data_IF_964605181338
#
_entry.id   IF_964605181338
#
_cell.length_a   1.000
_cell.length_b   1.000
_cell.length_c   1.000
_cell.angle_alpha   90.00
_cell.angle_beta   90.00
_cell.angle_gamma   90.00
#
_symmetry.space_group_name_H-M   'P 1'
#
loop_
_entity.id
_entity.type
_entity.pdbx_description
1 polymer ?
#
# COMPACT_ATOMS: atom_id res chain seq x y z
N UNK A 1 0.76 -32.04 -13.86
CA UNK A 1 0.36 -31.14 -13.53
C UNK A 1 0.79 -29.84 -13.68
N UNK A 2 0.17 -28.92 -14.99
CA UNK A 2 0.26 -27.60 -15.69
C UNK A 2 0.33 -28.12 -16.91
N UNK A 3 0.24 -28.90 -17.75
CA UNK A 3 -0.08 -28.83 -19.09
C UNK A 3 -1.51 -27.84 -19.48
N UNK A 4 -0.83 -26.67 -20.20
CA UNK A 4 -1.16 -25.19 -21.13
C UNK A 4 -1.73 -26.42 -22.97
N UNK A 5 -2.96 -26.59 -22.48
CA UNK A 5 -3.38 -27.27 -23.63
C UNK A 5 -4.34 -26.34 -24.36
N UNK A 6 -4.70 -26.63 -25.77
CA UNK A 6 -6.03 -25.50 -25.72
C UNK A 6 -7.41 -25.74 -25.10
N UNK A 7 -7.66 -26.89 -24.95
CA UNK A 7 -8.88 -27.31 -23.79
C UNK A 7 -8.68 -26.51 -22.62
N UNK A 8 -7.98 -26.49 -21.88
CA UNK A 8 -7.35 -25.76 -20.81
C UNK A 8 -7.64 -24.27 -20.72
N UNK A 9 -7.00 -23.79 -21.41
CA UNK A 9 -7.36 -22.48 -21.93
C UNK A 9 -8.85 -21.93 -22.32
N UNK A 10 -9.45 -22.40 -23.12
CA UNK A 10 -11.06 -22.73 -23.49
C UNK A 10 -11.82 -23.04 -22.04
N UNK A 11 -11.20 -24.04 -21.56
CA UNK A 11 -11.99 -24.16 -20.16
C UNK A 11 -12.25 -23.14 -18.88
N UNK A 12 -10.90 -22.87 -19.20
CA UNK A 12 -10.81 -21.51 -18.27
C UNK A 12 -11.65 -20.12 -18.93
N UNK A 13 -12.02 -19.51 -20.22
CA UNK A 13 -12.19 -18.95 -20.27
C UNK A 13 -13.62 -18.88 -20.30
N UNK A 14 -14.09 -20.11 -20.73
CA UNK A 14 -15.57 -20.61 -20.40
C UNK A 14 -15.86 -20.25 -18.77
N UNK A 15 -15.30 -20.91 -18.04
CA UNK A 15 -15.44 -20.43 -16.75
C UNK A 15 -15.49 -19.24 -16.34
N UNK A 16 -14.22 -18.64 -16.79
CA UNK A 16 -14.24 -16.97 -16.59
C UNK A 16 -15.74 -15.65 -17.06
N UNK A 17 -15.98 -16.31 -18.27
CA UNK A 17 -17.42 -15.85 -18.63
C UNK A 17 -18.76 -16.00 -18.11
N UNK A 18 -18.53 -17.57 -17.98
CA UNK A 18 -19.67 -18.05 -16.64
C UNK A 18 -19.75 -17.17 -15.69
N UNK A 19 -18.69 -17.39 -14.29
CA UNK A 19 -18.81 -16.57 -13.87
C UNK A 19 -18.63 -15.36 -13.82
N UNK A 20 -17.72 -14.48 -14.58
CA UNK A 20 -18.98 -12.76 -15.00
C UNK A 20 -20.22 -12.62 -14.83
N UNK A 21 -20.96 -13.70 -15.76
CA UNK A 21 -22.40 -13.37 -16.53
C UNK A 21 -23.14 -13.96 -14.96
N UNK A 22 -22.92 -14.97 -14.46
CA UNK A 22 -23.77 -15.42 -13.55
C UNK A 22 -23.84 -14.77 -12.12
N UNK A 23 -22.63 -14.18 -11.22
CA UNK A 23 -22.80 -13.43 -10.39
C UNK A 23 -22.74 -11.61 -10.60
N UNK A 24 -23.08 -11.31 -11.80
CA UNK A 24 -22.95 -10.24 -12.01
C UNK A 24 -22.13 -9.05 -11.95
N UNK A 25 -20.96 -9.89 -11.48
CA UNK A 25 -19.84 -8.94 -11.07
C UNK A 25 -19.29 -7.59 -11.70
N UNK A 26 -19.55 -6.55 -10.92
CA UNK A 26 -19.90 -4.81 -11.41
C UNK A 26 -18.59 -4.57 -12.26
N UNK A 27 -18.82 -3.91 -13.35
CA UNK A 27 -17.89 -3.67 -13.73
C UNK A 27 -16.51 -2.87 -13.35
N UNK A 28 -15.49 -3.21 -12.83
CA UNK A 28 -14.08 -2.59 -13.07
C UNK A 28 -14.21 -1.51 -13.24
N UNK A 29 -14.30 0.15 -13.26
CA UNK A 29 -14.25 1.18 -14.00
C UNK A 29 -12.62 1.33 -13.99
N UNK A 30 -11.93 0.73 -14.91
CA UNK A 30 -10.40 1.02 -14.79
C UNK A 30 -10.47 2.51 -15.76
N UNK A 31 -11.38 3.53 -15.02
CA UNK A 31 -10.87 4.85 -15.42
C UNK A 31 -9.13 4.96 -15.35
N UNK A 32 -8.63 4.83 -14.84
CA UNK A 32 -7.01 4.51 -15.13
C UNK A 32 -6.70 4.55 -16.49
N UNK A 33 -5.22 5.10 -16.88
CA UNK A 33 -4.29 4.47 -18.08
C UNK A 33 -3.21 3.69 -17.62
N UNK A 34 -3.20 2.56 -17.78
CA UNK A 34 -1.97 1.94 -17.61
C UNK A 34 -0.66 2.30 -18.10
N UNK A 35 -0.04 2.96 -17.41
CA UNK A 35 1.26 3.38 -17.56
C UNK A 35 2.47 2.23 -17.41
N UNK A 36 2.74 1.64 -18.08
CA UNK A 36 3.58 0.43 -18.50
C UNK A 36 4.93 1.05 -17.98
N UNK A 37 5.76 2.15 -18.04
CA UNK A 37 6.61 2.35 -17.52
C UNK A 37 6.62 2.13 -15.90
N UNK A 38 5.54 3.20 -15.31
CA UNK A 38 5.53 3.15 -13.92
C UNK A 38 4.90 1.70 -13.33
N UNK A 39 4.11 1.18 -14.16
CA UNK A 39 4.08 -0.57 -13.83
C UNK A 39 5.63 -1.26 -14.11
N UNK A 40 6.57 -0.86 -14.65
CA UNK A 40 7.57 -1.68 -14.47
C UNK A 40 8.94 -0.77 -13.35
N UNK A 41 8.53 -0.47 -13.55
CA UNK A 41 9.35 0.48 -11.90
C UNK A 41 8.33 0.21 -10.57
N UNK A 42 7.05 -0.16 -10.67
CA UNK A 42 6.10 -0.65 -9.31
C UNK A 42 7.29 -1.75 -9.40
N UNK A 43 6.95 -2.57 -10.44
CA UNK A 43 7.49 -4.11 -9.96
C UNK A 43 8.64 -4.15 -9.52
N UNK A 44 9.46 -3.95 -10.39
CA UNK A 44 10.99 -4.03 -9.79
C UNK A 44 10.99 -3.42 -8.07
N UNK A 45 10.31 -2.31 -7.56
CA UNK A 45 10.52 -1.67 -6.64
C UNK A 45 9.94 -2.55 -5.60
N UNK A 46 8.58 -3.11 -6.01
CA UNK A 46 7.98 -4.03 -5.17
C UNK A 46 8.87 -5.29 -4.92
N UNK A 47 9.54 -5.85 -6.04
CA UNK A 47 10.51 -7.25 -5.84
C UNK A 47 11.37 -7.06 -4.71
N UNK A 48 12.80 -5.65 -5.10
CA UNK A 48 13.07 -5.31 -4.00
C UNK A 48 12.91 -4.79 -2.80
N UNK A 49 11.30 -4.44 -2.61
CA UNK A 49 10.87 -4.42 -1.31
C UNK A 49 10.69 -5.97 -0.60
N UNK A 50 10.34 -6.75 -1.54
CA UNK A 50 9.77 -8.17 -0.45
C UNK A 50 10.97 -8.89 -0.78
N UNK A 51 12.54 -8.75 -1.21
CA UNK A 51 13.52 -9.32 -0.81
C UNK A 51 14.23 -8.69 0.35
N UNK A 52 14.42 -7.47 0.03
CA UNK A 52 14.68 -6.47 1.61
C UNK A 52 13.58 -7.03 2.80
N UNK A 53 12.14 -6.84 3.26
CA UNK A 53 11.55 -7.48 3.69
C UNK A 53 12.07 -8.69 4.44
N UNK A 54 12.33 -9.67 3.30
CA UNK A 54 12.88 -10.95 3.41
C UNK A 54 13.70 -10.98 4.49
N UNK A 55 14.74 -10.40 3.85
CA UNK A 55 15.97 -10.16 4.90
C UNK A 55 15.95 -9.87 6.06
N UNK A 56 14.97 -8.97 6.57
CA UNK A 56 14.75 -7.85 7.63
C UNK A 56 13.91 -8.97 8.62
N UNK A 57 13.28 -9.92 8.04
CA UNK A 57 12.34 -10.48 8.94
C UNK A 57 13.58 -11.79 9.21
N UNK A 58 14.36 -12.65 8.22
CA UNK A 58 15.49 -13.62 8.76
C UNK A 58 16.12 -12.83 9.78
N UNK A 59 16.47 -12.11 9.53
CA UNK A 59 17.13 -11.12 10.35
C UNK A 59 16.58 -11.08 12.09
N UNK A 60 15.32 -10.59 11.85
CA UNK A 60 14.69 -10.86 13.26
C UNK A 60 14.52 -12.12 14.05
N UNK A 61 14.70 -12.82 13.00
CA UNK A 61 14.39 -14.65 13.42
C UNK A 61 15.08 -14.95 13.82
N UNK A 62 17.16 -14.66 13.20
CA UNK A 62 18.28 -14.63 14.13
C UNK A 62 18.53 -13.97 15.01
N UNK A 63 18.16 -12.97 15.56
CA UNK A 63 18.33 -11.97 16.57
C UNK A 63 17.77 -12.77 17.65
N UNK A 64 18.12 -13.76 18.45
CA UNK A 64 17.50 -14.27 19.78
C UNK A 64 17.21 -13.10 20.88
N UNK A 65 18.05 -11.93 21.41
CA UNK A 65 18.27 -11.31 22.22
C UNK A 65 17.00 -10.26 22.19
N UNK A 66 16.54 -10.11 20.99
CA UNK A 66 14.98 -8.72 20.90
C UNK A 66 14.03 -9.37 20.52
N UNK A 67 13.19 -9.62 21.13
CA UNK A 67 11.63 -9.72 20.86
C UNK A 67 11.16 -8.67 19.70
N UNK A 68 11.33 -8.76 18.37
CA UNK A 68 10.29 -7.96 17.63
C UNK A 68 9.08 -7.17 18.59
N UNK A 69 9.08 -5.90 18.38
CA UNK A 69 7.77 -5.47 18.86
C UNK A 69 6.98 -5.60 18.01
N UNK A 70 5.31 -5.62 18.22
CA UNK A 70 4.24 -5.32 16.94
C UNK A 70 2.98 -4.16 17.44
N UNK A 71 2.95 -3.47 16.53
CA UNK A 71 1.68 -2.66 16.42
C UNK A 71 0.75 -2.88 15.40
N UNK A 72 -0.64 -2.57 15.85
CA UNK A 72 -1.68 -2.33 14.91
C UNK A 72 -1.50 -0.59 14.37
N UNK A 73 -1.39 -0.19 12.86
CA UNK A 73 -1.45 0.78 12.86
C UNK A 73 -2.30 1.49 11.88
N UNK A 74 -2.82 2.85 11.92
CA UNK A 74 -3.94 3.22 10.88
C UNK A 74 -3.12 3.96 9.73
N UNK A 75 -3.80 3.73 8.84
CA UNK A 75 -2.67 4.37 8.02
C UNK A 75 -4.17 4.95 6.51
N UNK A 76 -4.26 6.28 7.00
CA UNK A 76 -5.60 6.88 5.98
C UNK A 76 -4.98 7.02 4.46
N UNK A 77 -5.24 6.59 3.79
CA UNK A 77 -5.31 6.71 2.09
C UNK A 77 -5.42 8.17 1.65
N UNK A 78 -5.03 8.48 0.93
CA UNK A 78 -5.04 9.91 0.35
C UNK A 78 -6.36 10.16 -1.60
N UNK A 79 -6.12 9.07 -1.97
CA UNK A 79 -6.98 8.40 -3.49
C UNK A 79 -7.90 7.63 -2.65
N UNK A 80 -9.36 8.38 -2.93
CA UNK A 80 -10.28 7.82 -2.57
C UNK A 80 -11.32 6.57 -4.25
N UNK A 81 -10.36 5.83 -4.14
CA UNK A 81 -10.61 4.96 -5.08
C UNK A 81 -10.71 3.63 -4.50
N UNK A 82 -11.33 2.71 -4.83
CA UNK A 82 -11.28 1.25 -3.99
C UNK A 82 -10.18 0.18 -4.60
N UNK A 83 -9.84 0.21 -5.84
CA UNK A 83 -9.05 -0.68 -7.11
C UNK A 83 -7.39 0.07 -6.41
N UNK A 84 -7.45 0.87 -6.41
CA UNK A 84 -6.10 1.80 -5.85
C UNK A 84 -5.79 1.54 -3.97
N UNK A 85 -7.13 1.46 -3.77
CA UNK A 85 -7.29 0.96 -2.13
C UNK A 85 -7.18 -0.59 -2.30
N UNK A 86 -7.40 -1.34 -2.57
CA UNK A 86 -7.54 -2.95 -2.88
C UNK A 86 -5.34 -3.04 -3.24
N UNK A 87 -5.11 -2.48 -4.36
CA UNK A 87 -3.86 -2.55 -4.32
C UNK A 87 -3.03 -2.51 -3.88
N UNK A 88 -2.80 -1.14 -2.81
CA UNK A 88 -2.48 -0.76 -1.68
C UNK A 88 -2.05 -1.79 -0.51
N UNK A 89 -3.28 -2.45 -0.26
CA UNK A 89 -3.68 -3.73 0.54
C UNK A 89 -2.75 -4.68 0.47
N UNK A 90 -3.21 -5.12 -0.96
CA UNK A 90 -2.20 -6.26 -1.24
C UNK A 90 -0.69 -6.57 -1.48
N UNK A 91 -0.65 -5.22 -1.97
CA UNK A 91 0.98 -4.88 -1.90
C UNK A 91 1.71 -4.66 -0.46
N UNK A 92 0.57 -3.97 0.38
CA UNK A 92 1.54 -4.08 1.53
C UNK A 92 1.56 -5.02 2.68
N UNK A 93 0.19 -6.30 2.27
CA UNK A 93 0.50 -7.08 2.63
C UNK A 93 1.39 -8.99 1.83
N UNK A 94 1.87 -8.05 0.80
CA UNK A 94 2.85 -8.95 0.07
C UNK A 94 4.15 -8.88 1.04
N UNK A 95 4.47 -7.71 1.41
CA UNK A 95 5.71 -7.51 1.60
C UNK A 95 5.88 -7.88 3.06
N UNK A 96 6.80 -8.69 3.49
CA UNK A 96 6.70 -9.30 4.50
C UNK A 96 7.12 -8.44 5.77
N UNK A 97 6.55 -8.54 6.86
CA UNK A 97 6.81 -7.77 7.98
C UNK A 97 5.86 -7.13 8.20
N UNK A 98 4.63 -6.80 7.24
CA UNK A 98 3.29 -6.27 7.85
C UNK A 98 1.85 -7.60 6.90
N UNK A 99 1.10 -7.24 7.75
CA UNK A 99 -0.60 -7.78 7.08
C UNK A 99 -1.12 -6.46 7.52
N UNK A 100 -1.99 -6.55 6.36
CA UNK A 100 -3.74 -5.51 6.63
C UNK A 100 -4.06 -6.88 7.61
N UNK A 101 -4.83 -5.98 8.40
CA UNK A 101 -6.05 -6.54 9.46
C UNK A 101 -7.77 -6.29 9.24
N UNK A 102 -7.74 -5.04 8.73
CA UNK A 102 -8.57 -4.27 8.20
C UNK A 102 -8.90 -3.48 7.51
N UNK A 103 -9.97 -3.26 6.93
CA UNK A 103 -10.28 -2.11 5.40
C UNK A 103 -11.18 -1.13 5.95
N UNK A 104 -11.29 -0.05 6.28
CA UNK A 104 -12.73 0.81 6.32
C UNK A 104 -12.48 1.67 4.80
N UNK A 105 -13.67 1.26 4.08
CA UNK A 105 -14.03 2.04 2.77
C UNK A 105 -14.21 3.12 3.15
N UNK A 106 -15.26 3.85 4.02
CA UNK A 106 -15.73 4.99 4.19
C UNK A 106 -14.59 6.32 4.48
N UNK A 107 -14.11 5.77 6.05
CA UNK A 107 -12.77 6.30 6.41
C UNK A 107 -11.71 6.20 5.30
N UNK A 108 -11.56 5.35 4.13
CA UNK A 108 -10.30 5.35 3.48
C UNK A 108 -8.84 4.61 4.27
N UNK A 109 -9.04 3.93 5.67
CA UNK A 109 -8.14 3.41 6.22
C UNK A 109 -7.77 2.33 6.19
N UNK A 110 -6.91 2.12 6.26
CA UNK A 110 -5.94 0.37 6.16
C UNK A 110 -5.40 0.57 7.41
N UNK A 111 -5.52 -0.86 8.29
CA UNK A 111 -5.22 -1.00 9.52
C UNK A 111 -4.36 -2.18 9.18
N UNK A 112 -2.87 -1.89 9.53
CA UNK A 112 -1.42 -3.00 8.95
C UNK A 112 -1.10 -3.50 10.93
N UNK A 113 -1.19 -4.37 11.28
CA UNK A 113 -0.61 -5.58 11.91
C UNK A 113 1.04 -5.52 11.44
N UNK A 114 1.86 -4.65 12.06
CA UNK A 114 3.39 -4.83 11.54
C UNK A 114 4.21 -5.13 12.60
N UNK A 115 5.35 -6.06 12.34
CA UNK A 115 6.01 -5.94 13.56
C UNK A 115 7.64 -5.22 13.20
N UNK A 116 8.22 -5.61 14.42
CA UNK A 116 9.41 -4.24 14.29
C UNK A 116 9.45 -2.84 14.80
N UNK A 117 7.96 -2.97 15.22
CA UNK A 117 7.51 -1.57 15.68
C UNK A 117 8.04 -1.45 17.07
N UNK A 118 9.13 -0.06 17.43
CA UNK A 118 8.96 -0.10 19.05
C UNK A 118 8.94 1.48 19.09
N UNK A 119 8.64 2.25 18.62
CA UNK A 119 8.24 3.40 19.08
C UNK A 119 7.21 4.00 18.27
N UNK A 120 7.16 5.90 18.38
CA UNK A 120 5.72 6.18 17.47
C UNK A 120 6.28 6.75 16.03
N UNK A 121 8.16 6.98 16.17
CA UNK A 121 8.72 7.35 14.89
C UNK A 121 8.43 5.82 13.82
N UNK A 122 9.02 4.58 14.56
CA UNK A 122 8.56 3.46 13.77
C UNK A 122 7.66 3.25 12.95
N UNK A 123 6.40 3.55 13.58
CA UNK A 123 4.95 3.31 13.03
C UNK A 123 4.77 4.56 11.94
N UNK A 124 5.29 5.73 12.19
CA UNK A 124 5.21 6.85 10.98
C UNK A 124 5.98 6.60 10.38
N UNK A 125 7.24 5.65 10.33
CA UNK A 125 7.81 5.50 8.90
C UNK A 125 6.89 4.33 8.35
N UNK A 126 6.15 3.51 8.56
CA UNK A 126 5.66 2.26 7.96
C UNK A 126 4.43 3.03 7.47
N UNK A 127 3.57 3.87 7.98
CA UNK A 127 2.90 5.45 7.28
C UNK A 127 3.24 5.22 5.98
N UNK A 128 4.46 6.18 6.50
CA UNK A 128 5.04 7.03 4.80
C UNK A 128 5.39 6.03 3.89
N UNK A 129 5.90 4.74 4.38
CA UNK A 129 6.08 3.48 2.92
C UNK A 129 4.83 3.28 2.78
N UNK A 130 3.61 3.07 3.25
CA UNK A 130 2.70 2.63 2.83
C UNK A 130 2.11 3.32 1.57
N UNK A 131 1.77 4.80 2.17
CA UNK A 131 0.87 5.93 0.98
C UNK A 131 2.17 6.10 -0.03
N UNK A 132 3.81 5.72 0.21
CA UNK A 132 4.59 5.65 -1.08
C UNK A 132 4.22 4.86 -2.05
N UNK A 133 3.86 3.34 -1.55
CA UNK A 133 2.81 2.89 -2.27
C UNK A 133 1.88 2.66 -3.20
N UNK A 134 0.78 3.11 -2.18
CA UNK A 134 -0.27 4.23 -2.86
C UNK A 134 -0.11 4.96 -3.94
N UNK A 135 0.88 6.12 -3.59
CA UNK A 135 1.24 6.55 -4.60
C UNK A 135 2.05 6.10 -6.07
N UNK A 136 2.56 5.30 -5.73
CA UNK A 136 3.29 4.27 -7.02
C UNK A 136 2.31 3.60 -7.87
N UNK A 137 1.75 3.13 -6.98
CA UNK A 137 -0.08 2.36 -7.96
C UNK A 137 -0.48 3.30 -8.65
N UNK A 138 -1.17 4.90 -8.12
CA UNK A 138 -2.16 5.64 -8.69
C UNK A 138 -0.98 6.36 -9.54
N UNK A 139 0.02 6.29 -9.63
CA UNK A 139 1.01 6.63 -11.23
C UNK A 139 1.07 5.54 -12.68
N UNK A 140 0.66 4.00 -11.95
CA UNK A 140 0.86 3.07 -12.63
C UNK A 140 -0.61 3.01 -13.15
N UNK A 141 -1.50 3.18 -12.25
CA UNK A 141 -3.17 2.83 -12.63
C UNK A 141 -3.89 3.91 -12.72
N UNK A 142 -3.45 4.57 -12.11
CA UNK A 142 -4.76 6.11 -11.77
C UNK A 142 -5.10 7.04 -13.08
N UNK A 143 -6.06 7.23 -12.97
CA UNK A 143 -6.40 8.81 -13.72
C UNK A 143 -5.42 9.88 -13.17
N UNK A 144 -5.56 11.07 -14.71
CA UNK A 144 -5.52 12.42 -14.63
C UNK A 144 -5.54 12.49 -13.29
N UNK A 145 -7.21 12.67 -13.37
CA UNK A 145 -7.41 13.44 -11.81
C UNK A 145 -6.95 13.09 -10.37
N UNK A 146 -7.05 11.46 -10.48
CA UNK A 146 -5.91 10.98 -9.21
C UNK A 146 -4.97 11.33 -8.82
N UNK A 147 -4.14 11.58 -9.89
CA UNK A 147 -2.90 12.13 -9.95
C UNK A 147 -2.51 13.65 -9.45
N UNK A 148 -3.39 14.28 -9.93
CA UNK A 148 -3.31 15.59 -9.75
C UNK A 148 -3.40 16.23 -8.53
N UNK A 149 -5.14 15.27 -8.07
CA UNK A 149 -5.53 15.09 -6.41
C UNK A 149 -4.29 14.50 -5.63
N UNK A 150 -3.50 13.77 -5.87
CA UNK A 150 -2.34 13.04 -5.13
C UNK A 150 -1.54 14.42 -5.04
N UNK A 151 -0.80 14.96 -6.19
CA UNK A 151 -0.07 15.57 -6.21
C UNK A 151 -0.46 17.10 -5.11
N UNK A 152 -1.91 17.29 -5.14
CA UNK A 152 -2.17 18.64 -4.20
C UNK A 152 -1.55 18.22 -2.69
N UNK A 153 -2.46 17.14 -2.65
CA UNK A 153 -2.66 16.19 -1.35
C UNK A 153 -1.10 16.38 -0.56
N UNK A 154 0.21 15.87 -1.44
CA UNK A 154 1.36 15.86 -1.14
C UNK A 154 2.36 16.97 -1.07
N UNK A 155 1.74 18.04 -1.77
CA UNK A 155 2.42 19.37 -1.44
C UNK A 155 1.74 20.30 -0.21
N UNK A 156 0.62 19.76 0.15
CA UNK A 156 -0.04 20.23 1.23
C UNK A 156 0.69 19.62 2.46
N UNK A 157 0.88 18.26 2.84
CA UNK A 157 1.73 17.63 3.45
C UNK A 157 2.86 18.20 3.76
N UNK A 158 3.66 18.37 2.81
CA UNK A 158 4.81 18.99 3.25
C UNK A 158 4.68 20.44 3.64
N UNK A 159 3.92 21.29 2.92
CA UNK A 159 4.06 22.63 3.77
C UNK A 159 3.29 22.41 5.08
N UNK A 160 2.65 21.66 5.62
CA UNK A 160 2.26 21.88 6.90
C UNK A 160 3.52 21.12 7.82
N UNK A 161 4.58 19.77 7.05
CA UNK A 161 5.45 19.82 8.23
C UNK A 161 6.79 20.45 8.16
N UNK A 162 6.95 21.29 7.05
CA UNK A 162 7.20 22.56 7.14
C UNK A 162 7.78 24.16 8.39
N UNK A 163 5.64 24.13 7.98
CA UNK A 163 5.31 25.06 9.50
C UNK A 163 5.61 24.98 10.74
N UNK A 164 4.94 22.92 10.65
CA UNK A 164 5.54 22.66 12.39
C UNK A 164 6.94 22.48 12.62
N UNK A 165 7.62 22.58 11.47
CA UNK A 165 9.38 22.36 12.26
C UNK A 165 9.78 24.15 12.78
N UNK A 166 8.95 24.85 12.05
CA UNK A 166 9.32 26.51 11.72
C UNK A 166 8.63 27.20 13.28
N UNK A 167 7.78 26.52 14.00
CA UNK A 167 6.96 27.39 15.37
C UNK A 167 8.11 27.12 16.43
N UNK A 168 8.78 27.58 16.67
CA UNK A 168 9.65 27.39 18.01
C UNK A 168 8.74 26.91 18.93
N UNK A 169 9.15 25.68 19.23
CA UNK A 169 8.92 25.20 20.97
C UNK A 169 8.87 26.70 22.20
N UNK A 170 8.05 27.62 22.33
CA UNK A 170 8.16 28.36 23.63
C UNK A 170 8.30 27.93 24.84
N UNK A 171 9.42 27.47 25.33
CA UNK A 171 9.44 27.02 26.65
C UNK A 171 9.39 27.87 27.44
N UNK A 172 7.92 28.18 27.98
CA UNK A 172 7.34 28.78 29.01
C UNK A 172 6.69 27.65 29.96
N UNK A 173 7.33 27.24 30.79
CA UNK A 173 6.72 26.81 31.99
C UNK A 173 6.75 27.79 33.00
N UNK A 174 5.25 27.85 33.42
CA UNK A 174 4.82 28.54 34.52
C UNK A 174 5.05 28.48 35.95
N UNK A 175 5.72 29.25 36.68
CA UNK A 175 6.25 29.08 37.69
C UNK A 175 5.25 28.77 38.57
#
# INVERSE_FOLDING_TARGET
WGQLTWLTFLTGVGAAVFVTRVFRLPPVDLSGRLNLWYGFVFVVTFLAAVVRGSLVVAWQVLDFRRAPGAAIIAVPLRVDDDVIMAHTAVTASLIPGSLIVDVDREGRTLFLHTIGIRSDEDAEHQRRVVLGWEARITRAVGSREQLADLRRQIAESDAHAHLGAASPRDGRTPL
#
